data_IF_950447530015
#
_entry.id   IF_950447530015
#
_cell.length_a   1.000
_cell.length_b   1.000
_cell.length_c   1.000
_cell.angle_alpha   90.00
_cell.angle_beta   90.00
_cell.angle_gamma   90.00
#
_symmetry.space_group_name_H-M   'P 1'
#
loop_
_entity.id
_entity.type
_entity.pdbx_description
1 polymer ?
#
# COMPACT_ATOMS: atom_id res chain seq x y z
N UNK A 1 12.32 5.96 6.09
CA UNK A 1 11.11 6.03 5.48
C UNK A 1 10.00 5.37 6.84
N UNK A 2 8.95 5.97 7.03
CA UNK A 2 8.00 5.57 7.84
C UNK A 2 6.89 4.85 6.99
N UNK A 3 5.98 3.99 8.10
CA UNK A 3 5.05 3.47 7.75
C UNK A 3 3.97 4.43 8.12
N UNK A 4 2.88 3.80 7.33
CA UNK A 4 1.48 5.03 7.35
C UNK A 4 0.54 4.23 7.79
N UNK A 5 -0.02 5.10 8.65
CA UNK A 5 -1.03 4.86 9.70
C UNK A 5 -2.51 4.40 9.08
N UNK A 6 -3.31 3.49 8.98
CA UNK A 6 -4.34 3.05 8.63
C UNK A 6 -5.92 4.13 8.62
N UNK A 7 -6.33 4.28 7.84
CA UNK A 7 -7.71 4.89 7.67
C UNK A 7 -8.55 3.47 8.27
N UNK A 8 -9.42 4.33 9.36
CA UNK A 8 -10.43 3.22 9.70
C UNK A 8 -11.87 3.79 9.43
N UNK A 9 -12.82 2.95 8.96
CA UNK A 9 -14.02 3.16 8.58
C UNK A 9 -14.74 1.46 8.87
N UNK A 10 -15.76 2.16 10.03
CA UNK A 10 -16.93 1.22 10.64
C UNK A 10 -16.17 -0.31 11.12
N UNK A 11 -15.46 -1.09 9.68
CA UNK A 11 -15.04 -2.29 10.56
C UNK A 11 -13.70 -2.92 9.60
N UNK A 12 -13.34 -1.83 8.69
CA UNK A 12 -12.50 -1.58 7.85
C UNK A 12 -10.84 -0.85 8.58
N UNK A 13 -9.91 -1.46 8.00
CA UNK A 13 -8.65 -0.79 7.77
C UNK A 13 -8.24 -0.67 6.61
N UNK A 14 -7.59 0.78 5.81
CA UNK A 14 -7.47 0.54 4.83
C UNK A 14 -6.32 1.84 3.96
N UNK A 15 -5.98 1.64 3.18
CA UNK A 15 -5.01 2.94 2.96
C UNK A 15 -5.18 2.80 1.53
N UNK A 16 -5.22 4.38 1.21
CA UNK A 16 -5.29 5.01 -0.02
C UNK A 16 -3.98 5.24 -0.64
N UNK A 17 -3.67 4.28 -2.19
CA UNK A 17 -2.54 4.12 -2.39
C UNK A 17 -1.56 5.08 -2.85
N UNK A 18 -2.71 5.87 -3.51
CA UNK A 18 -2.17 7.60 -4.03
C UNK A 18 -1.79 8.56 -2.82
N UNK A 19 -2.03 8.41 -1.48
CA UNK A 19 -2.35 9.12 -0.11
C UNK A 19 -0.75 8.60 0.49
N UNK A 20 -0.09 7.61 -0.08
CA UNK A 20 1.40 7.18 0.07
C UNK A 20 2.34 8.36 -0.19
N UNK A 21 3.93 8.04 0.37
CA UNK A 21 5.08 8.63 -0.20
C UNK A 21 5.43 8.23 -1.66
N UNK A 22 5.62 8.99 -2.45
CA UNK A 22 6.02 8.71 -4.32
C UNK A 22 6.77 7.32 -3.86
N UNK A 23 7.56 6.99 -3.03
CA UNK A 23 8.23 6.26 -3.33
C UNK A 23 8.03 4.50 -2.93
N UNK A 24 7.14 4.78 -1.71
CA UNK A 24 5.88 3.60 -1.11
C UNK A 24 4.92 3.52 -2.54
N UNK A 25 4.27 4.68 -2.69
CA UNK A 25 3.07 4.17 -3.81
C UNK A 25 3.78 3.55 -4.57
N UNK A 26 4.90 3.67 -5.73
CA UNK A 26 5.74 3.10 -7.02
C UNK A 26 5.83 1.64 -6.58
N UNK A 27 6.51 1.86 -5.32
CA UNK A 27 7.42 0.20 -4.63
C UNK A 27 5.77 -1.05 -4.69
N UNK A 28 4.82 -0.37 -3.75
CA UNK A 28 3.63 -1.06 -3.65
C UNK A 28 2.68 -1.27 -4.80
N UNK A 29 2.89 -0.78 -5.66
CA UNK A 29 2.16 -0.54 -7.35
C UNK A 29 2.41 -1.45 -7.72
N UNK A 30 3.74 -2.17 -7.77
CA UNK A 30 4.55 -3.13 -8.77
C UNK A 30 4.16 -4.49 -7.41
N UNK A 31 4.27 -4.22 -6.33
CA UNK A 31 4.19 -5.64 -5.86
C UNK A 31 2.60 -6.01 -5.64
N UNK A 32 1.66 -5.28 -5.20
CA UNK A 32 -0.07 -6.03 -5.59
C UNK A 32 -0.39 -6.32 -6.62
N UNK A 33 -1.08 -6.88 -6.34
CA UNK A 33 -2.03 -7.21 -7.81
C UNK A 33 -3.06 -6.17 -8.11
N UNK A 34 -3.33 -5.97 -9.00
CA UNK A 34 -4.19 -4.67 -9.56
C UNK A 34 -5.72 -5.17 -8.93
N UNK A 35 -6.30 -6.32 -8.70
CA UNK A 35 -7.28 -6.89 -8.07
C UNK A 35 -7.48 -6.62 -6.56
N UNK A 36 -6.79 -6.22 -6.34
CA UNK A 36 -6.47 -5.30 -4.60
C UNK A 36 -6.71 -4.47 -4.40
N UNK A 37 -6.64 -3.84 -5.73
CA UNK A 37 -7.02 -2.18 -5.04
C UNK A 37 -8.70 -2.21 -5.58
N UNK A 38 -9.18 -1.69 -4.96
CA UNK A 38 -10.62 -1.53 -4.26
C UNK A 38 -11.44 0.04 -4.62
N UNK A 39 -12.58 0.26 -4.70
CA UNK A 39 -13.09 1.98 -4.68
C UNK A 39 -13.94 1.51 -3.44
N UNK A 40 -14.09 2.53 -2.52
CA UNK A 40 -14.49 2.23 -1.23
C UNK A 40 -15.31 3.47 -1.21
N UNK A 41 -16.76 4.02 -0.90
CA UNK A 41 -17.56 5.40 -0.83
C UNK A 41 -18.09 5.05 0.65
N UNK A 42 -17.64 5.78 1.75
CA UNK A 42 -17.54 6.14 2.92
C UNK A 42 -18.01 7.69 2.89
N UNK A 43 -18.93 7.69 3.90
CA UNK A 43 -19.88 9.08 4.42
C UNK A 43 -19.86 10.03 3.05
N UNK A 44 -20.41 9.52 2.00
CA UNK A 44 -20.76 9.97 0.50
C UNK A 44 -19.68 10.73 -0.13
N UNK A 45 -18.12 10.02 0.39
CA UNK A 45 -16.41 10.04 -0.68
C UNK A 45 -16.10 9.21 -1.16
N UNK A 46 -16.04 9.26 -2.17
CA UNK A 46 -15.53 8.11 -3.07
C UNK A 46 -14.11 7.92 -3.30
N UNK A 47 -13.27 7.01 -2.20
CA UNK A 47 -11.81 7.23 -2.81
C UNK A 47 -11.61 6.23 -3.78
N UNK A 48 -10.82 5.91 -4.60
CA UNK A 48 -10.53 5.25 -5.84
C UNK A 48 -8.69 4.45 -4.95
N UNK A 49 -8.50 3.67 -5.85
CA UNK A 49 -7.12 2.91 -5.46
C UNK A 49 -6.88 2.45 -3.81
N UNK A 50 -7.89 1.68 -3.45
CA UNK A 50 -7.54 1.45 -1.77
C UNK A 50 -7.56 0.24 -1.45
N UNK A 51 -6.87 -0.01 -0.52
CA UNK A 51 -6.04 -1.43 -0.38
C UNK A 51 -6.18 -1.53 0.92
N UNK A 52 -6.19 -3.16 1.48
CA UNK A 52 -6.82 -3.50 2.86
C UNK A 52 -5.04 -3.28 3.54
N UNK A 53 -5.63 -2.62 4.62
CA UNK A 53 -4.29 -2.38 5.37
C UNK A 53 -3.16 -3.12 5.95
N UNK A 54 -3.98 -4.66 5.84
CA UNK A 54 -3.21 -6.31 6.16
C UNK A 54 -1.94 -6.37 4.61
N UNK A 55 -2.52 -6.12 4.12
CA UNK A 55 -1.66 -6.22 2.59
C UNK A 55 -0.73 -4.73 2.73
N UNK A 56 -0.91 -3.90 2.86
CA UNK A 56 0.46 -3.23 2.93
C UNK A 56 1.25 -3.02 4.21
N UNK A 57 0.72 -3.46 5.26
CA UNK A 57 1.66 -3.66 6.35
C UNK A 57 2.14 -4.98 6.35
N UNK A 58 1.67 -6.69 5.93
CA UNK A 58 2.88 -6.93 5.32
C UNK A 58 3.90 -6.97 4.22
N UNK A 59 3.21 -5.96 3.32
CA UNK A 59 4.42 -5.88 2.39
C UNK A 59 5.51 -4.80 2.71
N UNK A 60 5.38 -3.55 3.53
CA UNK A 60 5.62 -3.00 4.63
C UNK A 60 6.83 -3.37 5.23
N UNK A 61 6.38 -4.36 6.07
CA UNK A 61 7.44 -5.22 7.13
C UNK A 61 8.14 -6.20 6.56
N UNK A 62 8.38 -6.90 5.12
CA UNK A 62 8.58 -7.82 4.45
C UNK A 62 9.20 -7.40 2.83
N UNK A 63 9.02 -6.80 2.65
CA UNK A 63 9.63 -6.80 1.18
C UNK A 63 9.90 -4.97 0.79
N UNK A 64 9.46 -3.78 1.33
CA UNK A 64 9.75 -2.81 1.56
C UNK A 64 11.06 -2.48 1.46
N UNK A 65 11.65 -2.91 2.26
CA UNK A 65 13.45 -2.86 2.54
C UNK A 65 14.04 -3.71 1.21
N UNK A 66 13.56 -4.98 0.87
CA UNK A 66 14.38 -5.70 -0.30
C UNK A 66 14.22 -4.87 -0.94
N UNK A 67 13.56 -3.94 -2.19
CA UNK A 67 13.38 -3.43 -3.01
C UNK A 67 14.98 -2.14 -3.79
N UNK A 68 15.49 -2.23 -1.71
CA UNK A 68 16.71 -1.89 -2.44
C UNK A 68 18.13 -2.29 -2.23
N UNK A 69 17.88 -3.76 -2.05
CA UNK A 69 18.98 -4.91 -2.06
C UNK A 69 19.30 -5.45 -3.60
N UNK A 70 18.07 -5.38 -4.25
CA UNK A 70 17.82 -5.39 -5.47
C UNK A 70 19.20 -4.74 -6.69
N UNK A 71 19.98 -4.43 -6.35
CA UNK A 71 21.31 -4.15 -7.15
C UNK A 71 22.27 -4.55 -6.82
N UNK A 72 22.39 -5.57 -5.61
CA UNK A 72 23.63 -6.39 -5.38
C UNK A 72 24.20 -7.79 -5.63
N UNK A 73 23.31 -8.28 -6.21
CA UNK A 73 23.24 -9.81 -6.79
C UNK A 73 23.63 -10.01 -8.49
N UNK A 74 24.37 -9.28 -9.09
CA UNK A 74 25.37 -9.42 -10.11
C UNK A 74 26.21 -10.03 -10.00
N UNK A 75 25.94 -11.55 -10.13
CA UNK A 75 27.12 -13.05 -10.32
C UNK A 75 26.65 -13.05 -11.55
#
# INVERSE_FOLDING_TARGET
MFKVSPNYSTNLSFIQVSSLPIEQQEAFMHWIPETSLQQLTINNITMTDCVDYQEYNYWFDFQFHKSGNMLETSF
#
